data_IF_712209824032
#
_entry.id   IF_712209824032
#
_cell.length_a   1.000
_cell.length_b   1.000
_cell.length_c   1.000
_cell.angle_alpha   90.00
_cell.angle_beta   90.00
_cell.angle_gamma   90.00
#
_symmetry.space_group_name_H-M   'P 1'
#
loop_
_entity.id
_entity.type
_entity.pdbx_description
1 polymer ?
#
# COMPACT_ATOMS: atom_id res chain seq x y z
N UNK A 1 2.59 4.03 2.71
CA UNK A 1 2.61 3.38 1.57
C UNK A 1 2.86 3.11 0.27
N UNK A 2 2.75 2.92 -0.82
CA UNK A 2 3.03 3.17 -2.02
C UNK A 2 1.95 3.45 -3.20
N UNK A 3 1.97 4.41 -4.06
CA UNK A 3 1.25 5.02 -4.71
C UNK A 3 1.57 5.18 -6.06
N UNK A 4 0.57 5.14 -7.25
CA UNK A 4 0.86 5.22 -8.26
C UNK A 4 0.96 6.52 -8.53
N UNK A 5 1.92 7.18 -9.34
CA UNK A 5 1.98 8.38 -9.64
C UNK A 5 0.84 8.89 -11.29
N UNK A 6 0.91 8.12 -11.73
CA UNK A 6 0.09 7.68 -13.13
C UNK A 6 -1.43 8.24 -13.10
N UNK A 7 -1.87 7.29 -11.84
CA UNK A 7 -2.92 7.79 -10.98
C UNK A 7 -3.36 9.32 -10.42
N UNK A 8 -2.20 9.28 -9.51
CA UNK A 8 -2.05 10.46 -8.53
C UNK A 8 -2.64 11.69 -9.50
N UNK A 9 -1.37 11.66 -10.27
CA UNK A 9 -0.96 12.95 -11.24
C UNK A 9 0.27 13.59 -10.71
N UNK A 10 0.29 14.43 -11.35
CA UNK A 10 1.58 15.45 -11.05
C UNK A 10 1.73 16.46 -10.10
N UNK A 11 0.31 17.59 -10.47
CA UNK A 11 0.29 18.78 -9.84
C UNK A 11 -0.84 18.07 -8.38
N UNK A 12 -0.14 18.31 -7.34
CA UNK A 12 -0.44 18.21 -5.87
C UNK A 12 -1.96 19.12 -5.75
N UNK A 13 -2.44 20.27 -6.32
CA UNK A 13 -3.11 21.48 -6.30
C UNK A 13 -4.11 20.79 -6.53
N UNK A 14 -4.29 19.46 -7.29
CA UNK A 14 -5.13 19.28 -7.72
C UNK A 14 -5.90 17.34 -7.66
N UNK A 15 -4.90 17.05 -6.51
CA UNK A 15 -5.15 15.63 -6.30
C UNK A 15 -6.47 15.67 -5.38
N UNK A 16 -7.68 14.80 -5.87
CA UNK A 16 -8.62 14.45 -4.75
C UNK A 16 -8.32 13.77 -4.19
N UNK A 17 -9.18 13.47 -3.11
CA UNK A 17 -9.11 12.53 -1.84
C UNK A 17 -9.48 10.77 -3.12
N UNK A 18 -10.50 10.48 -4.27
CA UNK A 18 -10.33 10.03 -5.31
C UNK A 18 -9.43 9.47 -5.48
N UNK A 19 -8.31 10.23 -6.17
CA UNK A 19 -7.14 9.95 -6.80
C UNK A 19 -6.46 9.55 -6.25
N UNK A 20 -5.74 10.02 -5.00
CA UNK A 20 -5.59 9.47 -3.90
C UNK A 20 -5.55 7.93 -3.23
N UNK A 21 -6.84 7.84 -3.14
CA UNK A 21 -7.28 6.23 -2.52
C UNK A 21 -7.18 5.68 -4.26
N UNK A 22 -7.21 5.79 -5.33
CA UNK A 22 -7.33 4.92 -6.32
C UNK A 22 -5.79 4.91 -6.84
N UNK A 23 -4.94 5.77 -6.47
CA UNK A 23 -3.29 5.63 -6.77
C UNK A 23 -2.85 4.28 -5.85
N UNK A 24 -3.27 4.29 -4.40
CA UNK A 24 -2.89 3.35 -3.32
C UNK A 24 -2.89 2.04 -4.12
N UNK A 25 -1.43 1.49 -4.13
CA UNK A 25 -1.74 -0.14 -4.49
C UNK A 25 -0.73 -1.16 -3.98
N UNK A 26 -0.36 -0.15 -2.82
CA UNK A 26 0.48 -1.03 -1.35
C UNK A 26 0.17 -0.32 -0.08
N UNK A 27 -0.13 -1.06 1.11
CA UNK A 27 -0.54 -0.48 2.09
C UNK A 27 0.44 -1.64 2.82
N UNK A 28 1.44 -1.43 4.35
CA UNK A 28 2.00 -1.53 4.53
C UNK A 28 2.16 -0.75 6.14
N UNK A 29 2.94 -2.12 7.00
CA UNK A 29 2.51 -1.59 8.33
C UNK A 29 3.80 -0.48 8.76
N UNK A 30 4.37 0.27 7.81
CA UNK A 30 4.91 1.67 8.27
C UNK A 30 6.49 1.45 9.32
N UNK A 31 6.70 0.34 9.29
CA UNK A 31 7.62 -0.09 10.20
C UNK A 31 9.15 -0.66 9.35
N UNK A 32 10.39 0.06 9.74
CA UNK A 32 11.22 -0.75 9.39
C UNK A 32 11.30 -0.21 7.69
N UNK A 33 12.59 -0.31 6.95
CA UNK A 33 12.95 -0.28 5.53
C UNK A 33 12.22 -1.14 4.68
N UNK A 34 11.08 -1.83 4.91
CA UNK A 34 10.03 -2.46 4.36
C UNK A 34 9.91 -2.33 2.66
N UNK A 35 9.40 -0.58 2.89
CA UNK A 35 9.23 -0.24 0.98
C UNK A 35 10.33 -0.37 0.66
N UNK A 36 12.04 -0.18 1.08
CA UNK A 36 12.91 -0.33 -0.24
C UNK A 36 13.22 -1.49 0.05
N UNK A 37 12.83 -2.62 0.68
CA UNK A 37 12.78 -3.67 0.19
C UNK A 37 12.26 -4.35 -0.99
N UNK A 38 11.17 -3.95 -0.78
CA UNK A 38 10.38 -4.42 -1.96
C UNK A 38 10.31 -3.66 -2.84
N UNK A 39 10.98 -2.34 -3.02
CA UNK A 39 12.10 -1.85 -4.37
C UNK A 39 13.21 -3.08 -5.09
N UNK A 40 13.96 -3.71 -3.58
CA UNK A 40 15.05 -4.27 -3.83
C UNK A 40 15.00 -4.87 -4.57
N UNK A 41 14.03 -6.14 -4.42
CA UNK A 41 13.04 -6.99 -4.58
C UNK A 41 12.70 -7.44 -5.67
N UNK A 42 11.98 -6.11 -6.30
CA UNK A 42 11.32 -5.80 -7.73
C UNK A 42 12.52 -5.45 -8.71
N UNK A 43 13.52 -4.80 -7.84
CA UNK A 43 14.63 -4.71 -9.15
C UNK A 43 15.36 -6.17 -9.61
N UNK A 44 15.73 -6.94 -8.63
CA UNK A 44 16.09 -8.01 -8.56
C UNK A 44 15.33 -8.93 -9.52
N UNK A 45 14.32 -9.14 -9.26
CA UNK A 45 12.99 -10.27 -10.34
C UNK A 45 13.36 -9.57 -11.68
N UNK A 46 13.22 -8.14 -11.68
CA UNK A 46 13.50 -7.55 -12.89
C UNK A 46 14.28 -7.80 -13.96
N UNK A 47 15.68 -8.09 -13.49
CA UNK A 47 17.12 -8.44 -13.70
C UNK A 47 17.01 -9.58 -14.59
N UNK A 48 16.33 -10.50 -13.99
CA UNK A 48 16.05 -11.99 -14.54
C UNK A 48 15.26 -12.12 -15.87
N UNK A 49 16.35 -12.74 -16.39
CA UNK A 49 15.60 -13.20 -18.04
C UNK A 49 14.09 -13.27 -18.10
N UNK A 50 13.10 -13.17 -19.12
CA UNK A 50 11.75 -12.75 -18.82
C UNK A 50 11.04 -14.25 -18.42
N UNK A 51 12.22 -15.21 -18.88
CA UNK A 51 11.00 -16.64 -18.72
C UNK A 51 11.34 -16.84 -17.12
N UNK A 52 12.26 -16.71 -16.64
CA UNK A 52 12.83 -17.03 -15.16
C UNK A 52 11.99 -15.98 -14.05
N UNK A 53 11.26 -14.78 -14.68
CA UNK A 53 10.56 -14.01 -13.42
C UNK A 53 9.75 -14.41 -12.87
N UNK A 54 9.65 -14.60 -12.04
CA UNK A 54 8.05 -14.69 -11.27
C UNK A 54 7.56 -13.47 -10.43
N UNK A 55 7.36 -12.18 -11.03
CA UNK A 55 6.69 -11.34 -10.63
C UNK A 55 5.09 -11.25 -10.25
N UNK A 56 4.60 -11.32 -8.74
CA UNK A 56 3.60 -10.79 -8.31
C UNK A 56 3.41 -9.84 -8.73
N UNK A 57 1.82 -9.50 -8.43
CA UNK A 57 1.30 -8.15 -9.05
C UNK A 57 1.68 -7.20 -8.69
N UNK A 58 2.13 -6.95 -7.26
CA UNK A 58 3.53 -5.85 -7.33
C UNK A 58 4.38 -5.25 -7.25
N UNK A 59 5.51 -6.76 -8.30
CA UNK A 59 6.57 -6.15 -8.20
C UNK A 59 6.61 -5.76 -10.16
N UNK A 60 5.12 -6.17 -10.79
CA UNK A 60 4.85 -6.03 -12.13
C UNK A 60 4.49 -4.52 -11.99
N UNK A 61 3.68 -4.18 -10.94
CA UNK A 61 3.37 -2.74 -10.86
C UNK A 61 4.11 -1.85 -10.91
N UNK A 62 5.25 -2.10 -9.85
CA UNK A 62 6.27 -1.15 -9.45
C UNK A 62 7.17 -1.55 -10.88
N UNK A 63 7.31 -2.22 -11.46
CA UNK A 63 8.41 -2.35 -12.85
C UNK A 63 7.56 -1.62 -13.90
N UNK A 64 6.25 -1.33 -14.36
CA UNK A 64 5.44 -0.65 -14.91
C UNK A 64 5.12 0.61 -14.65
N UNK A 65 5.71 1.08 -13.91
CA UNK A 65 5.90 2.65 -13.35
C UNK A 65 7.30 2.89 -13.98
N UNK A 66 8.49 1.92 -12.92
CA UNK A 66 9.50 2.58 -13.39
C UNK A 66 10.07 2.48 -15.41
N UNK A 67 9.61 1.60 -15.90
CA UNK A 67 9.21 1.76 -17.16
C UNK A 67 8.83 2.83 -17.58
N UNK A 68 7.89 3.26 -17.03
CA UNK A 68 7.18 4.33 -17.78
C UNK A 68 7.89 5.78 -17.45
N UNK A 69 8.91 5.48 -16.23
CA UNK A 69 9.89 6.89 -16.54
C UNK A 69 9.52 7.39 -15.09
N UNK A 70 8.57 6.94 -14.23
CA UNK A 70 8.50 7.89 -12.60
C UNK A 70 9.02 7.36 -11.93
N UNK A 71 9.12 7.91 -10.67
CA UNK A 71 9.59 7.60 -9.21
C UNK A 71 8.52 7.10 -8.49
N UNK A 72 8.47 6.49 -7.62
CA UNK A 72 6.70 5.33 -6.61
C UNK A 72 7.06 6.44 -5.53
N UNK A 73 6.20 7.50 -5.05
CA UNK A 73 6.01 7.84 -3.80
C UNK A 73 5.61 6.99 -2.89
N UNK A 74 5.79 6.99 -1.71
CA UNK A 74 5.69 6.53 -0.53
C UNK A 74 5.22 7.67 0.49
N UNK A 75 4.34 7.05 1.07
CA UNK A 75 3.64 8.12 2.34
C UNK A 75 3.21 7.58 3.33
N UNK A 76 3.72 7.91 4.69
CA UNK A 76 4.09 7.09 5.69
C UNK A 76 2.80 8.03 6.66
N UNK A 77 1.72 7.38 6.83
CA UNK A 77 1.04 8.01 8.09
C UNK A 77 1.12 8.12 9.14
N UNK A 78 2.10 7.47 9.83
CA UNK A 78 2.42 7.18 11.17
C UNK A 78 3.67 7.15 11.28
N UNK A 79 4.23 7.52 12.61
CA UNK A 79 5.44 7.19 13.23
C UNK A 79 5.52 6.59 14.51
N UNK A 80 6.37 5.55 14.85
CA UNK A 80 6.12 5.30 16.27
C UNK A 80 4.88 4.61 16.61
N UNK A 81 4.02 3.63 16.39
CA UNK A 81 3.32 2.50 16.30
C UNK A 81 3.97 1.10 17.13
N UNK A 82 3.30 0.80 17.95
CA UNK A 82 3.35 -0.37 18.31
C UNK A 82 3.02 -1.55 16.77
N UNK A 83 3.87 -2.75 17.39
CA UNK A 83 3.44 -3.76 15.56
C UNK A 83 1.83 -4.05 16.01
N UNK A 84 1.78 -4.06 16.84
CA UNK A 84 0.11 -4.66 17.43
C UNK A 84 -0.50 -3.48 16.63
N UNK A 85 -0.22 -2.43 16.91
CA UNK A 85 -1.19 -1.12 16.40
C UNK A 85 -0.43 -1.01 15.05
N UNK A 86 0.28 -1.23 14.29
CA UNK A 86 0.70 -1.02 12.62
C UNK A 86 -0.05 -2.20 12.43
N UNK A 87 -0.63 -3.51 12.86
CA UNK A 87 -1.00 -4.55 12.19
C UNK A 87 -2.62 -4.11 11.81
N UNK A 88 -3.11 -3.44 12.85
CA UNK A 88 -4.58 -3.25 12.63
C UNK A 88 -4.84 -1.68 11.81
N UNK A 89 -3.56 -1.14 12.22
CA UNK A 89 -4.04 0.03 11.27
C UNK A 89 -3.82 -0.52 9.34
N UNK A 90 -2.90 -1.39 9.28
CA UNK A 90 -2.77 -1.87 8.32
C UNK A 90 -4.11 -2.26 7.45
N UNK A 91 -4.43 -3.17 8.39
CA UNK A 91 -6.06 -4.14 8.15
C UNK A 91 -6.87 -3.13 7.82
N UNK A 92 -7.12 -2.10 8.92
CA UNK A 92 -8.47 -1.44 8.43
C UNK A 92 -8.39 -0.67 6.66
N UNK A 93 -7.09 0.10 6.78
CA UNK A 93 -7.13 0.57 5.94
C UNK A 93 -6.82 -0.35 4.52
N UNK A 94 -6.31 -1.41 4.76
CA UNK A 94 -6.56 -2.59 3.60
C UNK A 94 -8.23 -2.76 3.14
N UNK A 95 -8.91 -3.33 4.54
CA UNK A 95 -10.33 -3.16 4.28
C UNK A 95 -11.38 -1.70 3.94
N UNK A 96 -10.82 -0.70 4.31
CA UNK A 96 -11.62 0.24 3.36
C UNK A 96 -11.07 0.98 2.08
N UNK A 97 -10.29 0.52 1.61
CA UNK A 97 -9.14 0.78 0.44
C UNK A 97 -10.22 0.54 -0.58
N UNK A 98 -10.50 -0.98 -0.27
CA UNK A 98 -11.08 -2.18 -0.95
C UNK A 98 -11.17 -2.60 -2.34
N UNK A 99 -10.30 -1.33 -3.21
CA UNK A 99 -9.66 -1.40 -4.58
C UNK A 99 -9.30 -2.51 -4.91
N UNK A 100 -9.99 -3.49 -6.20
CA UNK A 100 -9.42 -4.65 -6.87
C UNK A 100 -7.71 -4.51 -6.63
N UNK A 101 -7.11 -2.70 -6.88
CA UNK A 101 -5.90 -2.97 -6.73
C UNK A 101 -5.10 -3.56 -5.76
N UNK A 102 -5.38 -3.36 -4.82
CA UNK A 102 -4.40 -3.63 -3.27
C UNK A 102 -4.04 -5.71 -3.15
N UNK A 103 -3.06 -5.59 -3.95
CA UNK A 103 -2.37 -6.92 -3.95
C UNK A 103 -2.09 -7.61 -2.91
N UNK A 104 -2.09 -7.01 -1.25
CA UNK A 104 -1.62 -7.68 -0.39
C UNK A 104 -2.83 -8.25 0.51
N UNK A 105 -3.75 -8.79 0.32
CA UNK A 105 -4.91 -9.32 0.88
C UNK A 105 -4.08 -9.78 2.78
N UNK A 106 -4.42 -9.19 4.07
CA UNK A 106 -4.44 -9.88 5.17
C UNK A 106 -5.18 -10.92 5.56
N UNK A 107 -4.96 -11.81 5.83
CA UNK A 107 -5.69 -13.19 6.27
C UNK A 107 -5.90 -12.63 7.72
N UNK A 108 -4.90 -11.94 8.60
CA UNK A 108 -4.60 -12.20 9.70
C UNK A 108 -4.17 -10.60 10.74
N UNK A 109 -4.53 -9.53 10.18
CA UNK A 109 -4.40 -8.44 10.69
C UNK A 109 -5.33 -8.01 11.48
N UNK A 110 -5.90 -8.64 12.31
CA UNK A 110 -7.02 -8.46 13.64
C UNK A 110 -6.63 -9.00 15.04
N UNK A 111 -6.62 -8.44 15.48
CA UNK A 111 -5.70 -9.07 16.87
C UNK A 111 -6.58 -8.32 18.73
N UNK A 112 -6.10 -9.19 19.35
CA UNK A 112 -7.43 -9.34 20.56
C UNK A 112 -8.37 -8.58 20.77
N UNK A 113 -9.07 -7.31 21.08
CA UNK A 113 -10.61 -6.90 21.00
C UNK A 113 -10.98 -6.26 19.50
N UNK A 114 -9.47 -6.27 18.62
CA UNK A 114 -10.36 -5.52 17.33
C UNK A 114 -10.32 -6.74 16.33
N UNK A 115 -10.28 -8.15 16.40
CA UNK A 115 -11.00 -9.26 16.03
C UNK A 115 -13.03 -9.09 16.61
N UNK A 116 -13.22 -8.29 16.99
CA UNK A 116 -15.03 -8.25 17.79
C UNK A 116 -15.30 -6.74 17.16
N UNK A 117 -14.72 -6.08 16.67
CA UNK A 117 -15.11 -4.87 15.46
C UNK A 117 -15.99 -5.20 14.12
N UNK A 118 -16.61 -4.32 13.87
CA UNK A 118 -18.22 -4.70 13.02
C UNK A 118 -17.28 -4.22 11.59
N UNK A 119 -17.62 -4.51 10.64
CA UNK A 119 -16.86 -4.54 9.38
C UNK A 119 -17.00 -2.87 9.13
N UNK A 120 -17.99 -2.36 9.74
CA UNK A 120 -18.30 -0.62 9.59
C UNK A 120 -17.66 -0.19 10.44
N UNK A 121 -17.12 -0.30 11.68
CA UNK A 121 -15.90 0.15 12.34
C UNK A 121 -14.77 -0.04 12.03
N UNK A 122 -14.01 -0.90 11.00
CA UNK A 122 -13.00 -1.22 10.79
C UNK A 122 -13.04 -0.23 9.39
N UNK A 123 -14.39 -0.40 8.65
CA UNK A 123 -13.87 1.24 7.51
C UNK A 123 -14.24 2.20 8.13
N UNK A 124 -14.97 2.45 8.99
CA UNK A 124 -14.84 4.04 9.44
C UNK A 124 -13.33 4.37 9.95
N UNK A 125 -12.93 3.45 10.48
CA UNK A 125 -11.52 3.48 10.91
C UNK A 125 -10.24 4.20 10.34
N UNK A 126 -10.31 2.52 9.10
CA UNK A 126 -9.18 2.65 8.14
C UNK A 126 -9.53 4.20 7.35
N UNK A 127 -11.13 4.62 7.06
CA UNK A 127 -11.06 5.93 6.31
C UNK A 127 -10.78 6.91 7.01
N UNK A 128 -10.50 7.10 8.60
CA UNK A 128 -9.94 8.05 9.29
C UNK A 128 -8.43 8.33 9.08
N UNK A 129 -7.69 7.00 9.11
CA UNK A 129 -6.71 6.53 8.80
C UNK A 129 -5.91 7.39 7.46
N UNK A 130 -7.18 7.26 6.39
CA UNK A 130 -6.48 7.84 5.27
C UNK A 130 -6.22 9.41 5.19
N UNK A 131 -7.59 9.95 5.76
CA UNK A 131 -7.90 10.99 5.35
C UNK A 131 -6.70 12.08 6.29
N UNK A 132 -6.02 11.43 7.26
CA UNK A 132 -5.05 12.08 8.06
C UNK A 132 -3.75 12.27 7.79
#
# INVERSE_FOLDING_TARGET
MLLDPRILGTNIETVTFEKFVKSVFYVGKGTGGRPLDHFRDARKELEKPPNEQDLSEKYRRIGDIWKAGFGIPKHEIYHGASDHEAFVREACMIETIQVTNLTNKMKDGFHGFTKKWTLTTKTEYGTWLLDR
#
